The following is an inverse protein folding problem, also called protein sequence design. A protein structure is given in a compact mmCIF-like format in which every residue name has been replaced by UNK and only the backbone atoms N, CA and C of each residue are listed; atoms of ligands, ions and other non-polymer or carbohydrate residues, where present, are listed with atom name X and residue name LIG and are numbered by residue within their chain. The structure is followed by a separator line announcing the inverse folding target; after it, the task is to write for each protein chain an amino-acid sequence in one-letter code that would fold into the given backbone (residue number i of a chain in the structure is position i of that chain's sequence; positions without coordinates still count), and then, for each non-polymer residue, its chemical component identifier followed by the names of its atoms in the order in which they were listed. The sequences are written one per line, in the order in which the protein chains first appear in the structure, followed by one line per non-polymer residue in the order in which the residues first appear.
data_IF_590974702043
#
_entry.id   IF_590974702043
#
_cell.length_a   1.000
_cell.length_b   1.000
_cell.length_c   1.000
_cell.angle_alpha   90.00
_cell.angle_beta   90.00
_cell.angle_gamma   90.00
#
_symmetry.space_group_name_H-M   'P 1'
#
loop_
_entity.id
_entity.type
_entity.pdbx_description
1 polymer ?
#
# COMPACT_ATOMS: atom_id res chain seq x y z
N UNK A 1 -42.86 30.83 -15.63
CA UNK A 1 -42.67 29.57 -14.75
C UNK A 1 -40.49 29.60 -15.74
N UNK A 2 -39.88 30.62 -15.73
CA UNK A 2 -38.72 30.46 -16.98
C UNK A 2 -37.78 31.05 -16.03
N UNK A 3 -37.52 31.28 -15.03
CA UNK A 3 -36.47 31.95 -14.13
C UNK A 3 -35.81 30.80 -12.67
N UNK A 4 -36.49 30.23 -12.42
CA UNK A 4 -36.49 29.11 -11.29
C UNK A 4 -35.39 27.83 -12.03
N UNK A 5 -35.85 27.56 -13.34
CA UNK A 5 -34.61 26.40 -13.71
C UNK A 5 -32.97 27.11 -13.60
N UNK A 6 -32.60 28.43 -14.24
CA UNK A 6 -31.42 28.93 -14.45
C UNK A 6 -30.26 28.73 -13.00
N UNK A 7 -31.00 28.56 -12.13
CA UNK A 7 -30.41 28.61 -10.98
C UNK A 7 -29.73 27.15 -10.20
N UNK A 8 -30.53 26.25 -10.58
CA UNK A 8 -30.41 25.10 -10.16
C UNK A 8 -28.74 24.24 -11.14
N UNK A 9 -28.59 24.90 -12.41
CA UNK A 9 -27.58 24.36 -13.12
C UNK A 9 -26.08 24.73 -12.82
N UNK A 10 -26.19 26.13 -12.00
CA UNK A 10 -25.28 26.83 -11.64
C UNK A 10 -24.40 25.84 -10.03
N UNK A 11 -25.95 25.10 -9.30
CA UNK A 11 -24.89 24.65 -8.01
C UNK A 11 -24.53 23.72 -8.41
N UNK A 12 -24.86 22.59 -9.67
CA UNK A 12 -24.35 21.26 -9.66
C UNK A 12 -22.63 21.18 -10.47
N UNK A 13 -22.27 22.77 -10.53
CA UNK A 13 -20.80 22.41 -11.02
C UNK A 13 -19.60 22.70 -9.98
N UNK A 14 -20.33 22.98 -8.83
CA UNK A 14 -19.83 23.64 -7.36
C UNK A 14 -19.21 22.18 -6.84
N UNK A 15 -20.34 21.16 -6.95
CA UNK A 15 -20.19 19.57 -6.30
C UNK A 15 -18.85 18.57 -6.88
N UNK A 16 -18.17 18.98 -8.19
CA UNK A 16 -17.46 18.11 -8.88
C UNK A 16 -16.12 18.60 -8.53
N UNK A 17 -15.61 19.38 -7.44
CA UNK A 17 -14.09 20.28 -7.58
C UNK A 17 -13.79 19.33 -6.11
N UNK A 18 -14.91 18.84 -5.00
CA UNK A 18 -14.25 18.44 -4.05
C UNK A 18 -14.24 16.75 -4.18
N UNK A 19 -14.60 16.20 -5.41
CA UNK A 19 -14.20 15.02 -5.70
C UNK A 19 -12.98 14.69 -5.96
N UNK A 20 -12.36 15.79 -6.72
CA UNK A 20 -11.07 15.73 -7.02
C UNK A 20 -9.83 16.24 -5.95
N UNK A 21 -10.30 17.08 -5.21
CA UNK A 21 -9.20 17.44 -4.40
C UNK A 21 -9.14 16.01 -2.73
N UNK A 22 -9.47 15.00 -3.01
CA UNK A 22 -9.73 13.97 -2.24
C UNK A 22 -8.72 12.88 -3.47
N UNK A 23 -8.29 12.93 -4.42
CA UNK A 23 -7.64 12.13 -5.23
C UNK A 23 -6.72 12.49 -5.16
N UNK A 24 -5.91 13.84 -5.11
CA UNK A 24 -4.18 14.33 -4.38
C UNK A 24 -4.31 14.42 -3.04
N UNK A 25 -5.20 13.52 -1.92
CA UNK A 25 -5.51 13.80 -0.94
C UNK A 25 -4.88 12.95 -0.04
N UNK A 26 -4.50 13.08 1.27
CA UNK A 26 -3.43 11.60 1.80
C UNK A 26 -4.98 10.78 2.20
N UNK A 27 -4.16 9.53 2.01
CA UNK A 27 -5.44 8.61 2.17
C UNK A 27 -5.75 8.12 3.69
N UNK A 28 -6.47 7.84 3.98
CA UNK A 28 -6.72 7.16 5.14
C UNK A 28 -6.16 5.61 5.38
N UNK A 29 -5.46 5.43 6.14
CA UNK A 29 -4.82 4.48 6.78
C UNK A 29 -5.63 3.92 7.36
N UNK A 30 -6.33 2.55 7.36
CA UNK A 30 -7.25 1.33 8.54
C UNK A 30 -6.37 1.60 9.70
N UNK A 31 -7.23 1.75 10.55
CA UNK A 31 -6.62 1.46 11.93
C UNK A 31 -6.13 -0.56 12.15
N UNK A 32 -6.97 -1.21 11.89
CA UNK A 32 -6.47 -2.40 11.59
C UNK A 32 -5.24 -3.04 11.10
N UNK A 33 -4.97 -2.32 9.84
CA UNK A 33 -3.61 -2.19 9.29
C UNK A 33 -2.55 -1.82 10.04
N UNK A 34 -2.30 -0.56 10.70
CA UNK A 34 -1.99 0.38 12.07
C UNK A 34 -1.69 -0.75 12.97
N UNK A 35 -2.44 -1.65 13.76
CA UNK A 35 -2.38 -2.79 14.55
C UNK A 35 -1.84 -3.46 13.83
N UNK A 36 -1.61 -4.32 12.95
CA UNK A 36 -1.07 -5.08 12.78
C UNK A 36 0.64 -4.49 12.03
N UNK A 37 0.75 -3.95 11.68
CA UNK A 37 2.09 -3.01 11.74
C UNK A 37 2.36 -2.91 13.19
N UNK A 38 2.01 -3.06 13.85
CA UNK A 38 3.23 -3.24 15.14
C UNK A 38 3.61 -4.51 15.77
N UNK A 39 2.99 -5.56 15.03
CA UNK A 39 3.50 -6.60 15.15
C UNK A 39 5.03 -6.74 14.03
N UNK A 40 5.14 -5.98 13.06
CA UNK A 40 6.24 -5.80 12.36
C UNK A 40 7.69 -5.21 12.64
N UNK A 41 8.64 -5.16 12.08
CA UNK A 41 10.02 -4.63 12.60
C UNK A 41 9.68 -3.07 11.48
N UNK A 42 9.22 -2.31 11.03
CA UNK A 42 9.02 -1.59 10.08
C UNK A 42 9.14 -0.39 11.06
N UNK A 43 9.29 -0.06 12.21
CA UNK A 43 9.63 1.32 12.98
C UNK A 43 11.00 1.08 13.23
N UNK A 44 11.17 -0.04 13.41
CA UNK A 44 13.11 0.05 14.04
C UNK A 44 13.77 0.10 12.77
N UNK A 45 13.21 -0.74 11.40
CA UNK A 45 13.65 -0.34 10.15
C UNK A 45 14.06 0.96 9.33
N UNK A 46 13.19 1.53 9.73
CA UNK A 46 12.91 3.24 9.33
C UNK A 46 13.58 3.88 10.87
N UNK A 47 13.97 3.12 11.81
CA UNK A 47 14.67 4.05 12.68
C UNK A 47 13.72 4.95 13.56
N UNK A 48 12.49 4.83 13.61
CA UNK A 48 11.42 5.63 14.17
C UNK A 48 11.62 5.16 15.61
N UNK A 49 12.08 6.16 16.46
CA UNK A 49 11.86 6.84 17.74
C UNK A 49 10.36 7.66 18.26
N UNK A 50 9.62 7.05 18.60
CA UNK A 50 7.88 7.38 18.53
C UNK A 50 8.36 8.69 19.32
N UNK A 51 9.35 8.75 20.47
CA UNK A 51 8.74 9.81 21.39
C UNK A 51 9.96 11.13 21.12
N UNK A 52 10.96 10.62 19.83
CA UNK A 52 11.34 11.49 19.09
C UNK A 52 11.60 11.98 17.93
N UNK A 53 10.22 10.93 17.41
CA UNK A 53 10.54 11.12 15.35
C UNK A 53 10.06 12.34 15.03
N UNK A 54 10.36 12.61 13.82
CA UNK A 54 10.59 13.30 13.10
C UNK A 54 9.60 13.70 12.06
N UNK A 55 9.04 15.36 11.86
CA UNK A 55 7.91 15.09 10.44
C UNK A 55 8.25 13.96 9.30
N UNK A 56 9.55 13.98 9.04
CA UNK A 56 10.03 13.18 7.82
C UNK A 56 9.89 11.51 8.43
N UNK A 57 10.22 11.28 9.43
CA UNK A 57 9.99 9.83 10.07
C UNK A 57 8.69 9.16 9.88
N UNK A 58 7.90 10.44 10.01
CA UNK A 58 6.28 9.83 10.47
C UNK A 58 5.64 9.81 9.22
N UNK A 59 6.21 10.63 8.22
CA UNK A 59 5.45 10.64 7.12
C UNK A 59 6.11 9.58 6.08
N UNK A 60 7.05 9.31 5.91
CA UNK A 60 7.98 7.76 5.55
C UNK A 60 7.50 6.51 6.15
N UNK A 61 6.92 6.24 7.35
CA UNK A 61 6.22 5.37 7.82
C UNK A 61 4.63 5.73 7.55
N UNK A 62 4.00 6.42 7.43
CA UNK A 62 2.44 6.79 6.99
C UNK A 62 2.47 6.20 5.38
N UNK A 63 3.64 6.78 4.59
CA UNK A 63 3.52 6.52 3.00
C UNK A 63 3.95 5.26 3.05
N UNK A 64 4.70 4.51 3.68
CA UNK A 64 5.06 2.73 3.39
C UNK A 64 3.70 1.94 4.08
N UNK A 65 2.88 2.37 5.00
CA UNK A 65 1.02 2.10 5.26
C UNK A 65 0.49 1.90 4.49
N UNK A 66 0.71 3.04 3.30
CA UNK A 66 -0.42 3.78 2.19
C UNK A 66 0.30 2.54 1.44
N UNK A 67 0.93 2.62 1.23
CA UNK A 67 1.70 1.65 0.22
C UNK A 67 1.58 -0.12 0.05
N UNK A 68 1.59 -0.62 1.88
CA UNK A 68 0.91 -1.91 1.85
C UNK A 68 -0.55 -1.94 1.68
N UNK A 69 -1.48 -0.59 2.23
CA UNK A 69 -3.01 -0.71 2.02
C UNK A 69 -3.21 -0.83 0.69
N UNK A 70 -2.60 0.03 -0.70
CA UNK A 70 -2.56 0.07 -1.84
C UNK A 70 -2.53 -2.01 -2.31
N UNK A 71 -1.86 -2.44 -1.61
CA UNK A 71 -1.37 -4.22 -2.29
C UNK A 71 -2.27 -4.77 -1.41
N UNK A 72 -2.71 -5.00 -0.34
CA UNK A 72 -3.53 -5.42 0.34
C UNK A 72 -4.92 -5.02 -0.19
N UNK A 73 -5.28 -4.04 -0.81
CA UNK A 73 -6.73 -3.58 -1.70
C UNK A 73 -6.94 -4.91 -2.99
N UNK A 74 -5.50 -4.50 -3.60
CA UNK A 74 -5.34 -5.19 -5.01
C UNK A 74 -5.83 -6.75 -4.54
N UNK A 75 -4.90 -7.44 -3.79
CA UNK A 75 -4.84 -8.34 -3.16
C UNK A 75 -6.39 -9.19 -3.06
N UNK A 76 -6.67 -8.31 -2.27
CA UNK A 76 -8.54 -8.61 -1.56
C UNK A 76 -9.41 -8.24 -3.04
N UNK A 77 -9.42 -7.89 -3.85
CA UNK A 77 -9.85 -8.06 -5.06
C UNK A 77 -9.95 -9.26 -6.25
N UNK A 78 -8.36 -9.50 -6.27
CA UNK A 78 -8.17 -10.50 -6.89
C UNK A 78 -8.29 -12.16 -6.06
N UNK A 79 -9.33 -11.64 -5.09
CA UNK A 79 -9.70 -12.65 -4.24
C UNK A 79 -10.85 -12.40 -3.99
N UNK A 80 -11.54 -11.75 -4.77
CA UNK A 80 -13.26 -11.37 -4.86
C UNK A 80 -13.78 -10.78 -3.66
N UNK A 81 -13.05 -9.58 -2.86
CA UNK A 81 -12.96 -9.28 -1.75
C UNK A 81 -13.46 -7.52 -1.80
N UNK A 82 -14.77 -7.21 -1.58
CA UNK A 82 -14.23 -5.11 -1.62
C UNK A 82 -13.16 -4.59 -0.68
N UNK A 83 -13.05 -5.45 0.61
CA UNK A 83 -12.46 -4.80 1.42
C UNK A 83 -11.48 -6.09 1.91
N UNK A 84 -10.45 -5.39 2.28
CA UNK A 84 -8.72 -6.25 2.58
C UNK A 84 -9.01 -6.74 4.04
N UNK A 85 -8.99 -8.41 4.20
CA UNK A 85 -8.63 -8.67 5.84
C UNK A 85 -7.18 -8.53 6.23
N UNK A 86 -7.23 -9.66 7.16
CA UNK A 86 -5.59 -9.46 8.05
C UNK A 86 -4.91 -9.82 7.00
N UNK A 87 -4.95 -11.51 6.31
CA UNK A 87 -3.92 -12.12 5.42
C UNK A 87 -3.72 -11.26 4.78
N UNK A 88 -4.66 -10.28 3.78
CA UNK A 88 -4.36 -9.34 2.52
C UNK A 88 -3.41 -8.02 3.50
N UNK A 89 -3.44 -7.95 4.32
CA UNK A 89 -2.69 -6.62 5.01
C UNK A 89 -1.15 -7.35 5.26
N UNK A 90 -0.87 -8.55 5.91
CA UNK A 90 0.12 -9.45 5.67
C UNK A 90 0.60 -9.65 4.39
N UNK A 91 0.36 -9.97 3.29
CA UNK A 91 0.55 -10.05 1.44
C UNK A 91 1.00 -8.85 1.47
N UNK A 92 0.56 -8.09 1.73
CA UNK A 92 1.15 -6.48 1.62
C UNK A 92 2.33 -6.41 2.41
N UNK A 93 2.33 -6.45 3.49
CA UNK A 93 3.18 -5.96 4.26
C UNK A 93 4.37 -7.39 4.11
N UNK A 94 4.68 -8.40 3.53
CA UNK A 94 5.35 -9.19 3.09
C UNK A 94 5.75 -8.80 1.19
N UNK A 95 4.92 -8.00 0.75
CA UNK A 95 5.28 -7.70 -0.72
C UNK A 95 6.44 -6.46 -0.29
N UNK A 96 6.11 -5.84 0.83
CA UNK A 96 7.42 -4.41 1.02
C UNK A 96 8.26 -5.08 1.96
N UNK A 97 9.13 -6.28 2.00
CA UNK A 97 9.77 -7.18 2.66
C UNK A 97 9.41 -6.88 4.46
N UNK A 98 8.01 -6.20 5.09
CA UNK A 98 8.07 -6.25 6.20
C UNK A 98 7.93 -7.26 6.76
N UNK A 99 7.54 -8.78 6.34
CA UNK A 99 7.58 -10.41 7.25
C UNK A 99 8.69 -10.33 7.23
N UNK A 100 8.73 -11.32 9.19
CA UNK A 100 9.82 -11.58 9.27
C UNK A 100 10.59 -12.58 8.32
N UNK A 101 12.14 -12.61 8.66
CA UNK A 101 13.34 -13.59 7.96
C UNK A 101 13.20 -13.14 6.55
N UNK A 102 12.79 -12.15 5.90
CA UNK A 102 12.67 -11.81 4.66
C UNK A 102 14.02 -10.66 4.26
N UNK A 103 14.69 -11.53 2.90
CA UNK A 103 15.38 -10.42 2.55
C UNK A 103 15.35 -8.92 2.10
N UNK A 104 16.06 -7.93 2.36
CA UNK A 104 15.26 -6.43 2.28
C UNK A 104 15.28 -6.39 0.67
N UNK A 105 14.83 -6.70 0.13
CA UNK A 105 14.90 -6.79 -1.44
C UNK A 105 14.53 -5.53 -1.61
N UNK A 106 13.04 -5.57 -1.26
CA UNK A 106 12.58 -3.64 -1.77
C UNK A 106 12.60 -2.55 -0.39
N UNK A 107 13.52 -3.05 0.23
CA UNK A 107 13.97 -1.79 1.22
C UNK A 107 14.72 -0.71 0.60
N UNK A 108 15.48 -0.77 -0.70
CA UNK A 108 15.87 0.14 -1.16
C UNK A 108 14.65 0.85 -2.07
N UNK A 109 13.46 0.38 -2.03
CA UNK A 109 12.72 0.91 -3.45
C UNK A 109 11.32 1.55 -2.37
N UNK A 110 11.41 1.48 -1.16
CA UNK A 110 10.81 2.40 -0.07
C UNK A 110 10.60 3.88 -0.28
N UNK A 111 11.51 4.50 -0.76
CA UNK A 111 11.59 6.13 -1.08
C UNK A 111 10.53 6.27 -2.30
N UNK A 112 10.13 5.58 -3.10
CA UNK A 112 9.46 5.31 -4.04
C UNK A 112 7.78 5.20 -3.83
N UNK A 113 7.86 4.54 -2.64
CA UNK A 113 6.23 4.31 -2.61
C UNK A 113 6.11 5.72 -0.90
N UNK A 114 6.79 6.31 -0.27
CA UNK A 114 6.93 6.77 0.58
C UNK A 114 5.71 8.41 0.14
N UNK A 115 5.35 8.26 -1.14
CA UNK A 115 4.23 9.67 -1.99
C UNK A 115 3.28 8.55 -2.15
N UNK A 116 2.94 7.44 -1.75
CA UNK A 116 1.77 6.89 -1.35
C UNK A 116 0.63 7.42 -0.53
N UNK A 117 1.18 8.40 0.63
CA UNK A 117 0.51 8.81 1.35
C UNK A 117 -0.73 9.82 0.84
N UNK A 118 0.15 10.81 0.23
CA UNK A 118 -0.57 11.84 -0.24
C UNK A 118 -0.75 11.96 -1.80
N UNK A 119 -0.20 11.09 -2.50
CA UNK A 119 -0.05 10.86 -3.93
C UNK A 119 -0.61 9.88 -4.89
N UNK A 120 -2.27 10.11 -5.74
CA UNK A 120 -3.04 9.34 -5.98
C UNK A 120 -2.21 8.34 -7.11
N UNK A 121 -1.25 9.07 -7.90
CA UNK A 121 -0.66 8.18 -9.12
C UNK A 121 0.63 7.51 -8.54
N UNK A 122 0.90 7.44 -7.63
CA UNK A 122 2.07 6.71 -6.64
C UNK A 122 0.93 5.48 -6.32
N UNK A 123 0.11 5.80 -5.79
CA UNK A 123 -0.75 4.15 -5.24
C UNK A 123 -1.22 3.32 -6.58
N UNK A 124 -2.19 4.27 -7.23
CA UNK A 124 -2.27 3.81 -8.97
C UNK A 124 -1.26 2.78 -9.43
N UNK A 125 0.63 3.19 -9.63
CA UNK A 125 1.56 2.41 -9.64
C UNK A 125 1.72 1.31 -9.14
N UNK A 126 1.35 1.56 -7.31
CA UNK A 126 1.77 0.35 -6.97
C UNK A 126 0.39 -0.30 -6.80
N UNK A 127 -0.77 -0.46 -6.93
CA UNK A 127 -1.46 -1.10 -7.38
C UNK A 127 -1.98 -1.97 -8.75
N UNK A 128 -0.88 -1.11 -9.75
CA UNK A 128 -0.42 -2.39 -10.89
C UNK A 128 0.71 -3.04 -11.13
N UNK A 129 1.57 -2.38 -9.96
CA UNK A 129 2.66 -3.71 -9.73
C UNK A 129 2.64 -5.25 -9.05
N UNK A 130 1.15 -4.90 -8.51
CA UNK A 130 1.16 -6.48 -7.79
C UNK A 130 0.93 -7.37 -8.41
N UNK A 131 2.24 -8.23 -8.07
CA UNK A 131 2.39 -9.55 -8.52
C UNK A 131 1.64 -10.92 -8.49
N UNK A 132 1.51 -11.71 -8.88
CA UNK A 132 1.28 -13.53 -8.48
C UNK A 132 1.05 -13.66 -7.27
N UNK A 133 2.34 -13.72 -6.48
CA UNK A 133 2.58 -14.47 -5.58
C UNK A 133 2.23 -13.93 -4.49
N UNK A 134 2.19 -12.71 -4.26
CA UNK A 134 1.08 -11.47 -2.97
C UNK A 134 -0.32 -12.00 -3.45
N UNK A 135 -0.49 -12.04 -4.11
CA UNK A 135 -2.06 -12.39 -4.66
C UNK A 135 -2.27 -13.50 -4.17
N UNK A 136 -1.85 -14.56 -4.13
CA UNK A 136 -2.08 -15.86 -3.63
C UNK A 136 -1.81 -15.81 -2.12
N UNK A 137 -0.44 -15.39 -1.83
CA UNK A 137 0.18 -15.60 -0.36
C UNK A 137 -1.19 -15.87 1.03
N UNK A 138 -1.95 -14.86 1.19
CA UNK A 138 -3.38 -15.22 1.61
C UNK A 138 -3.71 -16.43 2.17
N UNK A 139 -4.03 -17.33 0.99
CA UNK A 139 -4.13 -18.70 1.45
C UNK A 139 -3.35 -19.44 1.91
N UNK A 140 -1.67 -18.86 2.08
CA UNK A 140 -1.01 -19.69 3.15
C UNK A 140 -0.78 -19.14 4.52
N UNK A 141 -1.31 -18.13 4.39
CA UNK A 141 -1.69 -17.31 6.10
C UNK A 141 -2.65 -18.10 6.88
N UNK A 142 -3.67 -18.36 6.14
CA UNK A 142 -4.91 -19.13 6.48
C UNK A 142 -4.84 -20.79 7.10
N UNK A 143 -3.56 -21.11 6.44
CA UNK A 143 -3.28 -22.48 6.94
C UNK A 143 -2.20 -22.50 7.82
N UNK A 144 -1.59 -21.34 8.11
CA UNK A 144 -0.48 -20.81 8.64
C UNK A 144 1.25 -21.81 8.15
N UNK A 145 1.09 -21.52 6.71
CA UNK A 145 2.28 -21.94 6.05
C UNK A 145 2.76 -20.41 5.29
N UNK A 146 2.69 -19.37 5.60
CA UNK A 146 3.31 -18.35 5.64
C UNK A 146 4.59 -18.34 4.74
N UNK A 147 5.18 -18.49 6.39
CA UNK A 147 6.88 -18.23 6.37
C UNK A 147 7.56 -19.35 5.18
N UNK A 148 6.78 -20.99 5.38
CA UNK A 148 7.30 -22.32 4.45
C UNK A 148 7.02 -21.23 2.90
N UNK A 149 6.26 -20.62 2.67
CA UNK A 149 6.01 -20.07 1.19
C UNK A 149 7.04 -19.21 0.82
N UNK A 150 7.30 -18.30 1.29
CA UNK A 150 8.20 -17.11 1.54
C UNK A 150 9.48 -18.22 0.73
N UNK A 151 10.59 -18.66 2.24
CA UNK A 151 10.95 -19.14 2.30
C UNK A 151 11.77 -20.27 0.83
N UNK A 152 10.95 -20.65 0.93
CA UNK A 152 10.74 -22.06 -0.42
C UNK A 152 10.51 -21.32 -2.09
N UNK A 153 9.26 -21.02 -2.23
CA UNK A 153 8.77 -20.31 -3.11
C UNK A 153 9.17 -18.82 -3.89
N UNK A 154 9.25 -17.77 -2.54
CA UNK A 154 9.38 -16.07 -3.27
C UNK A 154 10.78 -16.35 -3.66
N UNK A 155 10.88 -15.98 -4.59
CA UNK A 155 11.94 -15.18 -5.12
C UNK A 155 12.91 -14.61 -4.45
N UNK A 156 14.19 -14.49 -4.73
CA UNK A 156 15.31 -13.74 -3.47
C UNK A 156 15.99 -13.04 -4.36
N UNK A 157 16.23 -13.08 -5.54
CA UNK A 157 16.72 -12.09 -6.68
C UNK A 157 15.81 -11.18 -6.85
N UNK A 158 16.39 -9.94 -7.54
CA UNK A 158 15.45 -8.94 -7.64
C UNK A 158 14.93 -8.54 -8.31
N UNK A 159 15.11 -9.71 -10.26
CA UNK A 159 15.08 -9.24 -10.94
C UNK A 159 13.72 -10.44 -11.07
N UNK A 160 13.44 -11.62 -10.74
CA UNK A 160 12.34 -12.36 -10.79
C UNK A 160 11.42 -11.98 -9.37
N UNK A 161 11.83 -10.99 -8.26
CA UNK A 161 10.98 -10.58 -7.42
C UNK A 161 10.34 -9.45 -7.68
N UNK A 162 10.80 -8.62 -8.87
CA UNK A 162 9.97 -7.22 -9.27
C UNK A 162 8.80 -7.98 -10.43
N UNK A 163 8.89 -9.35 -10.82
CA UNK A 163 7.79 -10.04 -11.71
C UNK A 163 7.13 -10.51 -10.97
N UNK A 164 7.14 -11.07 -9.76
CA UNK A 164 6.42 -11.92 -9.58
C UNK A 164 5.71 -11.57 -8.21
N UNK A 165 6.51 -11.13 -7.41
CA UNK A 165 6.16 -10.03 -6.12
C UNK A 165 5.54 -8.94 -6.15
N UNK A 166 6.40 -8.15 -6.88
CA UNK A 166 5.69 -6.46 -6.43
C UNK A 166 6.70 -5.83 -7.67
N UNK A 167 6.59 -5.19 -8.64
CA UNK A 167 7.16 -4.44 -10.11
C UNK A 167 7.76 -3.45 -9.22
N UNK A 168 8.70 -3.60 -8.28
CA UNK A 168 9.02 -1.61 -7.95
C UNK A 168 10.51 -0.98 -8.54
N UNK A 169 10.77 -1.71 -9.73
CA UNK A 169 11.64 -1.01 -11.03
C UNK A 169 10.49 -0.37 -12.09
N UNK A 170 9.40 -0.24 -12.21
CA UNK A 170 8.09 0.37 -12.49
C UNK A 170 7.76 1.60 -11.64
N UNK A 171 7.77 1.62 -10.74
CA UNK A 171 7.36 2.74 -9.72
C UNK A 171 8.53 3.69 -10.26
N UNK A 172 7.50 5.22 -10.72
CA UNK A 172 8.09 6.56 -10.95
C UNK A 172 8.86 6.85 -9.38
N UNK A 173 9.81 8.09 -9.70
CA UNK A 173 10.23 8.49 -8.13
C UNK A 173 9.75 9.38 -7.95
N UNK A 174 9.49 9.80 -6.55
CA UNK A 174 8.41 10.67 -6.21
C UNK A 174 9.33 12.28 -5.89
N UNK A 175 9.18 12.84 -6.71
CA UNK A 175 10.24 14.13 -6.63
C UNK A 175 9.22 15.06 -5.68
#
# INVERSE_FOLDING_TARGET
MLRAIIFATVASFIFCSFAKAQEDGPTIIPERLQKIALTTPLADRLHVKWGAASPENIGQYMGLLAAVNQVAIVVAMKNGRETPSDEDYFAGLAAWCLFPNKPPIAESYWPKAYGAFGNDKVRSEIRAAVGPLVSQFPAFIAKGEAQQEIDANWPKDPKMYFSDVLDLGSLSDVK
#
